data_IF_376662803812
#
_entry.id   IF_376662803812
#
_cell.length_a   1.000
_cell.length_b   1.000
_cell.length_c   1.000
_cell.angle_alpha   90.00
_cell.angle_beta   90.00
_cell.angle_gamma   90.00
#
_symmetry.space_group_name_H-M   'P 1'
#
loop_
_entity.id
_entity.type
_entity.pdbx_description
1 polymer ?
#
# COMPACT_ATOMS: atom_id res chain seq x y z
N UNK A 1 31.72 7.12 -1.92
CA UNK A 1 30.24 7.07 -1.55
C UNK A 1 29.87 6.22 -1.66
N UNK A 2 29.16 4.95 -0.51
CA UNK A 2 28.36 3.99 -1.06
C UNK A 2 26.69 4.42 -1.92
N UNK A 3 26.74 3.88 -2.81
CA UNK A 3 25.67 4.07 -3.17
C UNK A 3 23.83 2.94 -2.88
N UNK A 4 23.44 3.66 -2.34
CA UNK A 4 22.02 2.68 -1.81
C UNK A 4 21.19 2.41 -3.35
N UNK A 5 21.00 1.29 -2.49
CA UNK A 5 19.96 0.02 -3.26
C UNK A 5 19.03 0.86 -3.56
N UNK A 6 18.28 0.37 -5.29
CA UNK A 6 17.02 0.99 -5.33
C UNK A 6 15.64 0.68 -4.58
N UNK A 7 15.70 -0.51 -3.88
CA UNK A 7 14.89 -0.84 -2.52
C UNK A 7 14.65 0.01 -1.23
N UNK A 8 15.94 0.31 -1.19
CA UNK A 8 16.56 1.11 0.12
C UNK A 8 16.01 2.86 -0.13
N UNK A 9 16.41 3.32 -1.57
CA UNK A 9 15.69 4.30 -2.10
C UNK A 9 14.11 4.67 -2.07
N UNK A 10 13.73 3.99 -2.29
CA UNK A 10 11.71 3.56 -2.64
C UNK A 10 11.58 3.55 -1.25
N UNK A 11 12.29 2.62 -0.23
CA UNK A 11 12.03 2.75 1.56
C UNK A 11 12.20 4.14 2.03
N UNK A 12 13.06 5.22 1.99
CA UNK A 12 13.05 6.50 2.18
C UNK A 12 12.09 7.38 1.56
N UNK A 13 11.76 7.20 0.09
CA UNK A 13 10.97 8.12 -0.61
C UNK A 13 9.51 7.69 0.20
N UNK A 14 9.12 6.85 0.33
CA UNK A 14 7.89 6.10 1.13
C UNK A 14 8.30 6.62 2.49
N UNK A 15 9.10 6.35 3.75
CA UNK A 15 9.34 7.04 4.21
C UNK A 15 9.03 8.50 4.37
N UNK A 16 9.47 9.17 3.81
CA UNK A 16 9.32 10.99 3.68
C UNK A 16 8.20 11.44 3.72
N UNK A 17 7.31 10.96 2.21
CA UNK A 17 5.60 11.10 2.02
C UNK A 17 4.77 10.26 3.23
N UNK A 18 5.34 9.36 4.11
CA UNK A 18 4.63 8.75 5.12
C UNK A 18 4.91 10.08 5.92
N UNK A 19 5.76 10.13 6.61
CA UNK A 19 6.06 10.96 7.18
C UNK A 19 5.07 12.77 7.40
N UNK A 20 5.34 12.82 5.95
CA UNK A 20 4.31 13.89 5.93
C UNK A 20 2.64 14.27 6.68
N UNK A 21 2.61 12.58 6.62
CA UNK A 21 0.78 12.30 6.99
C UNK A 21 0.82 12.13 8.54
N UNK A 22 1.79 11.70 8.96
CA UNK A 22 2.11 11.03 10.56
C UNK A 22 2.72 12.11 11.89
N UNK A 23 3.69 12.92 10.78
CA UNK A 23 4.12 13.60 11.96
C UNK A 23 3.66 13.88 12.99
N UNK A 24 2.26 14.62 12.89
CA UNK A 24 1.23 15.31 13.92
C UNK A 24 0.41 14.48 14.72
N UNK A 25 0.44 13.07 14.03
CA UNK A 25 -0.51 12.04 14.83
C UNK A 25 0.54 11.09 15.47
N UNK A 26 0.50 11.10 17.13
CA UNK A 26 1.30 10.49 17.96
C UNK A 26 2.11 9.14 17.55
N UNK A 27 3.37 8.77 17.44
CA UNK A 27 3.83 7.94 17.08
C UNK A 27 3.55 6.33 17.41
N UNK A 28 2.22 6.57 18.88
CA UNK A 28 1.85 5.20 19.16
C UNK A 28 0.28 4.78 19.32
N UNK A 29 -0.26 5.56 18.08
CA UNK A 29 -1.32 5.95 17.56
C UNK A 29 -1.85 4.43 16.65
N UNK A 30 -1.95 3.54 16.39
CA UNK A 30 -2.09 2.47 16.19
C UNK A 30 -2.34 2.20 14.38
N UNK A 31 -2.58 3.59 13.90
CA UNK A 31 -2.62 3.50 12.36
C UNK A 31 -1.55 4.07 11.72
N UNK A 32 -0.62 4.59 12.55
CA UNK A 32 0.48 4.99 11.76
C UNK A 32 1.82 4.25 11.26
N UNK A 33 1.77 3.17 11.72
CA UNK A 33 2.37 2.13 11.35
C UNK A 33 1.71 1.30 9.50
N UNK A 34 3.08 1.22 9.00
CA UNK A 34 2.56 0.47 7.94
C UNK A 34 2.08 -0.95 8.13
N UNK A 35 1.04 -1.81 8.03
CA UNK A 35 0.76 -3.07 8.73
C UNK A 35 1.88 -3.85 8.29
N UNK A 36 2.39 -4.83 8.40
CA UNK A 36 2.97 -6.48 8.08
C UNK A 36 1.74 -7.16 7.78
N UNK A 37 0.65 -7.08 8.51
CA UNK A 37 -0.07 -8.01 7.66
C UNK A 37 -2.01 -7.30 8.45
N UNK A 38 -2.27 -7.62 6.87
CA UNK A 38 -3.86 -7.11 7.01
C UNK A 38 -4.51 -8.43 6.72
N UNK A 39 -5.29 -8.46 8.21
CA UNK A 39 -6.10 -9.67 8.32
C UNK A 39 -7.68 -9.17 8.04
N UNK A 40 -8.50 -10.02 7.09
CA UNK A 40 -10.18 -9.31 6.59
C UNK A 40 -10.69 -10.23 7.98
N UNK A 41 -10.49 -10.24 9.21
CA UNK A 41 -11.43 -10.74 9.98
C UNK A 41 -13.03 -10.84 9.93
N UNK A 42 -13.98 -11.02 9.44
CA UNK A 42 -15.31 -11.68 9.27
C UNK A 42 -15.85 -10.49 7.85
N UNK A 43 -14.74 -10.28 7.06
CA UNK A 43 -15.05 -10.90 5.82
C UNK A 43 -14.95 -12.16 5.24
N UNK A 44 -16.19 -13.01 4.93
CA UNK A 44 -16.09 -14.46 4.12
C UNK A 44 -16.43 -14.12 2.97
N UNK A 45 -15.37 -14.11 2.08
CA UNK A 45 -15.53 -14.08 0.44
C UNK A 45 -15.80 -15.34 -0.50
N UNK A 46 -15.73 -16.37 0.56
CA UNK A 46 -15.48 -17.55 -0.13
C UNK A 46 -16.98 -18.51 -0.04
N UNK A 47 -17.85 -17.98 1.07
CA UNK A 47 -19.03 -18.68 1.27
C UNK A 47 -20.50 -17.71 1.12
N UNK A 48 -20.08 -16.57 0.62
CA UNK A 48 -21.16 -15.14 0.56
C UNK A 48 -21.47 -14.66 1.96
N UNK A 49 -21.55 -15.63 3.08
CA UNK A 49 -21.44 -15.24 4.00
C UNK A 49 -20.96 -13.98 4.73
N UNK A 50 -21.45 -12.79 5.53
CA UNK A 50 -20.79 -11.60 5.79
C UNK A 50 -21.14 -11.74 7.20
N UNK A 51 -20.20 -11.22 8.04
CA UNK A 51 -20.76 -10.79 9.61
C UNK A 51 -21.44 -9.26 8.89
N UNK A 52 -22.82 -9.19 10.44
CA UNK A 52 -23.44 -7.99 9.81
C UNK A 52 -22.82 -6.74 10.26
N UNK A 53 -21.49 -6.68 11.18
CA UNK A 53 -20.79 -5.50 11.18
C UNK A 53 -19.70 -4.89 9.75
N UNK A 54 -20.00 -5.95 8.80
CA UNK A 54 -19.21 -5.07 7.12
C UNK A 54 -20.12 -5.49 6.12
N UNK A 55 -20.32 -4.45 5.64
CA UNK A 55 -20.90 -4.89 3.99
C UNK A 55 -19.87 -5.47 3.25
N UNK A 56 -20.76 -6.42 2.60
CA UNK A 56 -19.63 -6.74 1.27
C UNK A 56 -19.25 -6.22 0.41
N UNK A 57 -19.44 -4.89 0.50
CA UNK A 57 -18.56 -4.01 -0.87
C UNK A 57 -17.47 -3.48 0.16
N UNK A 58 -17.51 -3.32 1.12
CA UNK A 58 -16.31 -2.69 2.05
C UNK A 58 -15.18 -3.84 2.31
N UNK A 59 -15.86 -5.23 2.79
CA UNK A 59 -14.70 -6.31 2.40
C UNK A 59 -14.19 -5.92 1.47
N UNK A 60 -14.62 -6.15 0.02
CA UNK A 60 -14.08 -6.67 -1.03
C UNK A 60 -13.00 -5.67 -1.26
N UNK A 61 -13.65 -4.35 -1.43
CA UNK A 61 -13.13 -3.38 -1.46
C UNK A 61 -11.63 -3.09 -0.50
N UNK A 62 -12.10 -3.42 0.44
CA UNK A 62 -10.56 -3.03 1.78
C UNK A 62 -9.40 -4.47 0.89
N UNK A 63 -10.43 -5.46 0.74
CA UNK A 63 -9.44 -6.78 0.25
C UNK A 63 -8.47 -6.03 -0.96
N UNK A 64 -8.85 -5.75 -2.27
CA UNK A 64 -8.80 -4.68 -3.07
C UNK A 64 -7.57 -3.75 -3.31
N UNK A 65 -8.00 -2.97 -1.95
CA UNK A 65 -6.88 -1.46 -1.81
C UNK A 65 -5.69 -2.34 -0.90
N UNK A 66 -5.76 -3.86 -0.20
CA UNK A 66 -4.79 -4.46 0.55
C UNK A 66 -3.28 -4.86 -0.45
N UNK A 67 -4.30 -5.58 -1.17
CA UNK A 67 -3.53 -6.16 -2.42
C UNK A 67 -2.77 -5.29 -3.32
N UNK A 68 -3.61 -4.59 -3.58
CA UNK A 68 -2.87 -3.33 -5.04
C UNK A 68 -2.06 -2.79 -3.86
N UNK A 69 -2.09 -2.66 -2.27
CA UNK A 69 -1.28 -1.86 -1.82
C UNK A 69 0.18 -2.20 -1.59
N UNK A 70 0.08 -3.89 -1.40
CA UNK A 70 0.99 -4.99 -1.72
C UNK A 70 1.90 -4.78 -2.63
N UNK A 71 1.18 -5.28 -3.70
CA UNK A 71 1.42 -4.77 -5.09
C UNK A 71 2.13 -3.96 -5.90
N UNK A 72 2.04 -2.76 -5.13
CA UNK A 72 2.67 -1.86 -5.27
C UNK A 72 4.23 -1.93 -5.12
N UNK A 73 4.65 -2.69 -4.40
CA UNK A 73 5.91 -2.78 -3.52
C UNK A 73 6.71 -3.71 -4.17
N UNK A 74 5.84 -4.89 -5.17
CA UNK A 74 6.80 -5.48 -6.35
C UNK A 74 6.98 -4.55 -7.53
N UNK A 75 5.27 -4.23 -7.98
CA UNK A 75 5.62 -3.72 -9.12
C UNK A 75 6.87 -2.37 -9.36
N UNK A 76 6.70 -1.84 -8.43
CA UNK A 76 7.42 -0.38 -8.25
C UNK A 76 9.34 -1.02 -8.83
N UNK A 77 9.91 -2.34 -8.42
CA UNK A 77 10.73 -2.94 -8.87
C UNK A 77 10.77 -3.37 -9.93
N UNK A 78 9.79 -3.41 -10.80
CA UNK A 78 9.65 -3.49 -12.69
C UNK A 78 9.51 -1.89 -13.12
N UNK A 79 9.48 -0.45 -12.21
CA UNK A 79 8.98 0.54 -13.11
C UNK A 79 7.14 0.06 -13.44
N UNK A 80 6.81 -0.38 -12.94
CA UNK A 80 5.26 0.01 -12.72
C UNK A 80 4.30 0.72 -10.93
N UNK A 81 3.30 1.02 -11.03
CA UNK A 81 1.98 1.52 -10.02
C UNK A 81 0.86 1.21 -10.73
N UNK A 82 0.06 0.85 -9.80
CA UNK A 82 -1.19 0.96 -9.52
C UNK A 82 -1.81 2.88 -8.94
N UNK A 83 -1.72 3.32 -9.50
CA UNK A 83 -2.36 4.53 -9.39
C UNK A 83 -3.68 5.05 -8.63
N UNK A 84 -4.55 4.11 -8.47
CA UNK A 84 -6.17 3.90 -8.12
C UNK A 84 -5.95 1.79 -7.70
N UNK A 85 -5.96 2.42 -5.92
CA UNK A 85 -5.88 1.07 -5.43
C UNK A 85 -7.49 0.03 -5.31
N UNK A 86 -8.28 0.66 -6.08
CA UNK A 86 -9.59 -0.14 -6.04
C UNK A 86 -9.44 -0.44 -7.95
N UNK A 87 -8.18 -0.09 -8.49
CA UNK A 87 -8.65 -0.66 -10.03
C UNK A 87 -7.49 -1.76 -10.19
N UNK A 88 -7.54 -2.71 -9.64
CA UNK A 88 -6.54 -3.88 -10.21
C UNK A 88 -5.94 -4.07 -11.78
N UNK A 89 -6.51 -3.73 -12.97
CA UNK A 89 -6.56 -4.04 -13.91
C UNK A 89 -5.81 -3.00 -14.91
N UNK A 90 -5.74 -1.69 -13.72
CA UNK A 90 -4.77 -0.70 -14.75
C UNK A 90 -3.50 -0.30 -13.88
N UNK A 91 -2.42 -0.55 -14.63
CA UNK A 91 -0.88 0.15 -14.17
C UNK A 91 -0.45 1.29 -14.90
N UNK A 92 -0.24 2.38 -14.40
CA UNK A 92 0.97 2.88 -14.95
C UNK A 92 2.38 3.07 -14.75
N UNK A 93 3.06 3.27 -16.03
CA UNK A 93 4.57 3.08 -15.98
C UNK A 93 5.75 4.54 -14.89
N UNK A 94 6.34 3.80 -14.22
CA UNK A 94 6.96 4.74 -13.63
C UNK A 94 8.17 5.19 -14.38
N UNK A 95 8.64 6.80 -14.04
CA UNK A 95 9.70 7.66 -13.72
C UNK A 95 11.22 6.52 -14.14
N UNK A 96 12.21 6.60 -15.16
CA UNK A 96 13.48 5.70 -14.90
C UNK A 96 13.88 5.78 -13.85
N UNK A 97 14.02 6.83 -13.21
CA UNK A 97 14.92 7.15 -12.20
C UNK A 97 14.30 7.28 -10.67
N UNK A 98 12.71 6.72 -10.95
CA UNK A 98 12.29 6.50 -9.49
C UNK A 98 12.95 5.86 -8.39
N UNK A 99 12.92 6.32 -7.48
CA UNK A 99 12.56 7.90 -7.01
C UNK A 99 13.30 8.76 -7.00
N UNK A 100 12.64 9.60 -8.00
CA UNK A 100 13.55 10.66 -8.44
C UNK A 100 14.36 11.11 -6.96
N UNK A 101 16.22 11.52 -7.91
CA UNK A 101 16.46 12.63 -6.47
C UNK A 101 15.90 13.73 -6.48
N UNK A 102 15.27 14.29 -5.25
CA UNK A 102 15.75 15.65 -5.25
C UNK A 102 16.71 16.14 -5.07
#
# INVERSE_FOLDING_TARGET
MLRRRQAEKVSQFYGTMRDQHVKDKGYWEDDLRRPFTTHFTGCQPCNGQHSSAYTWEACWNGMQRALNFADNQVLRRFGFVHPDLLNSSFVSPLPFDFPAAD
#
